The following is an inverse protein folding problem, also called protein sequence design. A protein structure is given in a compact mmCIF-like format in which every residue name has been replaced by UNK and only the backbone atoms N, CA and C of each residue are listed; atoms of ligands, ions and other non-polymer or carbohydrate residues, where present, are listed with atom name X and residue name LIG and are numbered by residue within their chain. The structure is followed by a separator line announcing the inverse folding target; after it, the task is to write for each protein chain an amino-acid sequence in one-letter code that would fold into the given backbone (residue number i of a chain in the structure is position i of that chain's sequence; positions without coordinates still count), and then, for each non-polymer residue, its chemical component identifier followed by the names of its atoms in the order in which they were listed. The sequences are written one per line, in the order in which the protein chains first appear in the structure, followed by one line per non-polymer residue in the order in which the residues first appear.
data_IF_345246902206
#
_entry.id   IF_345246902206
#
_cell.length_a   1.000
_cell.length_b   1.000
_cell.length_c   1.000
_cell.angle_alpha   90.00
_cell.angle_beta   90.00
_cell.angle_gamma   90.00
#
_symmetry.space_group_name_H-M   'P 1'
#
loop_
_entity.id
_entity.type
_entity.pdbx_description
1 polymer ?
#
# COMPACT_ATOMS: atom_id res chain seq x y z
N UNK A 1 15.10 9.99 5.35
CA UNK A 1 15.24 9.45 3.68
C UNK A 1 16.26 8.13 4.45
N UNK A 2 17.40 8.85 4.04
CA UNK A 2 18.89 7.94 4.09
C UNK A 2 18.59 7.26 5.11
N UNK A 3 18.81 8.13 6.41
CA UNK A 3 18.89 6.92 7.83
C UNK A 3 18.14 5.91 7.87
N UNK A 4 16.97 6.23 7.44
CA UNK A 4 15.27 5.07 7.31
C UNK A 4 15.75 3.82 6.29
N UNK A 5 15.73 4.28 5.28
CA UNK A 5 16.16 3.12 4.17
C UNK A 5 17.32 2.22 4.55
N UNK A 6 18.39 2.50 4.95
CA UNK A 6 19.81 2.25 5.62
C UNK A 6 19.49 1.23 6.75
N UNK A 7 18.68 1.97 7.84
CA UNK A 7 18.10 0.95 8.66
C UNK A 7 17.00 -0.30 8.07
N UNK A 8 15.98 -0.29 6.88
CA UNK A 8 15.36 -0.86 6.22
C UNK A 8 16.33 -2.41 5.93
N UNK A 9 17.35 -1.91 5.01
CA UNK A 9 17.80 -2.42 4.54
C UNK A 9 18.72 -3.23 5.53
N UNK A 10 18.99 -2.93 6.17
CA UNK A 10 19.94 -3.65 7.83
C UNK A 10 19.37 -4.29 8.46
N UNK A 11 17.91 -4.11 8.58
CA UNK A 11 16.80 -5.08 9.53
C UNK A 11 16.42 -6.05 8.79
N UNK A 12 16.06 -5.72 7.62
CA UNK A 12 15.37 -6.71 6.60
C UNK A 12 15.77 -7.34 5.20
N UNK A 13 15.67 -8.62 4.72
CA UNK A 13 15.94 -9.61 3.67
C UNK A 13 15.87 -9.31 2.91
N UNK A 14 14.02 -9.04 2.82
CA UNK A 14 13.11 -8.78 2.09
C UNK A 14 11.93 -7.38 2.20
N UNK A 15 12.04 -6.92 1.21
CA UNK A 15 10.92 -5.51 1.36
C UNK A 15 10.22 -5.59 0.32
N UNK A 16 8.49 -5.86 0.97
CA UNK A 16 7.72 -5.48 -0.29
C UNK A 16 7.32 -4.03 -0.19
N UNK A 17 7.29 -2.85 -1.29
CA UNK A 17 6.33 -1.53 -1.40
C UNK A 17 5.49 -2.03 -2.52
N UNK A 18 4.33 -1.19 -2.33
CA UNK A 18 3.53 -0.65 -3.20
C UNK A 18 3.84 0.40 -5.06
N UNK A 19 3.98 0.39 -6.02
CA UNK A 19 3.99 0.83 -6.97
C UNK A 19 2.77 2.58 -7.12
N UNK A 20 2.89 3.49 -6.19
CA UNK A 20 2.24 4.30 -5.88
C UNK A 20 2.31 5.30 -7.23
N UNK A 21 1.45 5.89 -8.21
CA UNK A 21 1.34 6.28 -9.06
C UNK A 21 1.40 8.13 -8.64
N UNK A 22 2.93 8.37 -7.94
CA UNK A 22 3.21 9.65 -7.85
C UNK A 22 3.02 10.33 -8.78
N UNK A 23 3.15 10.62 -9.73
CA UNK A 23 2.68 11.95 -10.80
C UNK A 23 1.58 12.29 -11.29
N UNK A 24 0.37 10.67 -10.72
CA UNK A 24 -1.18 11.28 -10.82
C UNK A 24 -1.48 12.07 -9.36
N UNK A 25 -0.55 11.67 -8.46
CA UNK A 25 -0.95 11.80 -6.94
C UNK A 25 -0.76 13.33 -7.01
N UNK A 26 0.53 13.86 -7.61
CA UNK A 26 0.74 15.69 -7.77
C UNK A 26 -0.08 16.31 -8.10
N UNK A 27 -0.74 15.87 -9.14
CA UNK A 27 -2.16 16.26 -10.40
C UNK A 27 -3.34 16.87 -9.34
N UNK A 28 -3.78 16.18 -8.25
CA UNK A 28 -4.63 16.51 -7.11
C UNK A 28 -4.36 17.62 -6.19
N UNK A 29 -5.00 18.79 -6.55
CA UNK A 29 -4.85 19.97 -6.05
C UNK A 29 -4.55 20.20 -4.44
N UNK A 30 -4.26 19.39 -3.46
CA UNK A 30 -3.63 19.50 -2.32
C UNK A 30 -2.22 19.88 -1.66
N UNK A 31 -1.89 21.32 -1.68
CA UNK A 31 -0.46 21.43 -1.40
C UNK A 31 0.10 20.95 -0.62
N UNK A 32 -0.44 20.68 0.29
CA UNK A 32 0.12 19.75 1.73
C UNK A 32 0.37 18.73 1.63
N UNK A 33 -0.66 17.85 0.60
CA UNK A 33 0.05 15.97 0.60
C UNK A 33 0.70 16.16 -0.72
N UNK A 34 0.55 17.51 -1.75
CA UNK A 34 1.76 17.44 -3.01
C UNK A 34 3.00 16.52 -2.69
N UNK A 35 3.83 17.67 -0.96
CA UNK A 35 5.47 17.09 -0.63
C UNK A 35 5.45 15.93 -0.08
N UNK A 36 4.56 15.78 0.71
CA UNK A 36 4.11 14.18 1.31
C UNK A 36 4.31 13.22 -0.46
N UNK A 37 3.50 13.08 -1.41
CA UNK A 37 3.73 12.40 -2.43
C UNK A 37 5.02 12.83 -3.08
N UNK A 38 5.54 13.75 -3.35
CA UNK A 38 7.32 13.90 -4.18
C UNK A 38 7.83 12.83 -3.18
N UNK A 39 7.84 12.80 -2.09
CA UNK A 39 9.04 12.31 -1.47
C UNK A 39 8.43 10.51 -1.45
N UNK A 40 7.73 10.18 -2.03
CA UNK A 40 7.33 8.17 -2.14
C UNK A 40 8.29 8.05 -3.67
N UNK A 41 8.07 9.05 -4.45
CA UNK A 41 9.34 8.65 -5.98
C UNK A 41 11.05 8.74 -5.10
N UNK A 42 11.19 9.57 -4.32
CA UNK A 42 12.59 9.67 -3.89
C UNK A 42 12.74 8.55 -2.52
N UNK A 43 11.80 7.89 -2.06
CA UNK A 43 11.64 6.69 -1.26
C UNK A 43 12.51 5.40 -1.93
N UNK A 44 11.29 5.13 -2.75
CA UNK A 44 11.60 4.00 -4.02
C UNK A 44 13.14 4.29 -4.43
N UNK A 45 13.48 5.44 -4.96
CA UNK A 45 14.49 5.58 -5.62
C UNK A 45 15.90 4.97 -4.59
N UNK A 46 15.71 6.09 -3.07
CA UNK A 46 17.02 5.72 -2.34
C UNK A 46 16.73 3.98 -1.88
N UNK A 47 15.31 3.60 -1.74
CA UNK A 47 15.47 2.12 -0.75
C UNK A 47 15.96 1.44 -2.62
N UNK A 48 15.57 1.06 -4.25
CA UNK A 48 16.14 0.50 -4.52
C UNK A 48 17.27 0.22 -5.08
N UNK A 49 18.26 1.34 -4.66
CA UNK A 49 19.49 1.45 -5.19
C UNK A 49 20.26 0.43 -3.75
N UNK A 50 19.65 0.87 -2.80
CA UNK A 50 20.07 0.21 -0.85
C UNK A 50 19.91 -1.42 -0.82
N UNK A 51 18.97 -1.67 -1.47
CA UNK A 51 18.67 -3.49 -2.22
C UNK A 51 19.67 -3.55 -2.71
N UNK A 52 20.18 -3.21 -3.92
CA UNK A 52 21.29 -3.56 -4.46
C UNK A 52 22.47 -3.40 -4.04
N UNK A 53 22.89 -2.43 -3.81
CA UNK A 53 24.26 -2.26 -2.70
C UNK A 53 24.44 -3.43 -1.19
N UNK A 54 22.94 -3.46 -0.56
CA UNK A 54 22.94 -4.64 0.92
C UNK A 54 22.65 -6.08 -0.02
N UNK A 55 22.39 -6.37 -1.05
CA UNK A 55 21.83 -7.75 -1.76
C UNK A 55 20.22 -8.34 -1.54
N UNK A 56 19.86 -7.36 -1.01
CA UNK A 56 18.23 -7.71 -0.40
C UNK A 56 17.41 -7.30 -1.55
N UNK A 57 16.58 -7.89 -1.00
CA UNK A 57 15.29 -8.54 -2.67
C UNK A 57 14.35 -7.66 -1.98
N UNK A 58 13.87 -6.71 -3.07
CA UNK A 58 13.25 -5.13 -2.87
C UNK A 58 12.03 -5.82 -4.18
N UNK A 59 11.01 -6.17 -3.61
CA UNK A 59 9.76 -6.33 -4.53
C UNK A 59 8.56 -4.98 -4.34
N UNK A 60 8.22 -4.94 -5.83
CA UNK A 60 7.69 -3.81 -5.64
C UNK A 60 6.22 -4.49 -6.48
N UNK A 61 5.38 -4.26 -5.69
CA UNK A 61 3.83 -4.77 -5.74
C UNK A 61 3.21 -4.32 -7.09
N UNK A 62 2.67 -5.05 -7.83
CA UNK A 62 2.12 -4.44 -9.45
C UNK A 62 1.44 -3.16 -8.91
N UNK A 63 1.13 -1.91 -9.87
CA UNK A 63 0.17 -1.39 -9.54
C UNK A 63 -0.69 -1.23 -9.28
N UNK A 64 -1.19 -2.23 -10.20
CA UNK A 64 -3.08 -2.98 -10.19
C UNK A 64 -3.02 -3.86 -8.94
N UNK A 65 -2.27 -4.13 -8.14
CA UNK A 65 -2.45 -5.44 -7.38
C UNK A 65 -3.54 -4.34 -6.16
N UNK A 66 -4.47 -5.15 -6.01
CA UNK A 66 -6.11 -4.81 -5.20
C UNK A 66 -5.53 -4.62 -3.65
N UNK A 67 -4.33 -4.50 -3.47
CA UNK A 67 -4.03 -4.71 -1.82
C UNK A 67 -4.89 -4.28 -0.72
N UNK A 68 -5.84 -2.54 -0.82
CA UNK A 68 -6.48 -2.26 -0.08
C UNK A 68 -8.00 -3.15 -0.64
N UNK A 69 -8.73 -3.73 -1.71
CA UNK A 69 -9.13 -4.16 -1.95
C UNK A 69 -9.88 -5.14 -1.88
N UNK A 70 -8.39 -6.41 -1.58
CA UNK A 70 -8.68 -7.22 -1.38
C UNK A 70 -8.55 -7.77 0.04
N UNK A 71 -9.57 -9.18 0.32
CA UNK A 71 -9.50 -9.18 1.60
C UNK A 71 -8.20 -10.21 1.79
N UNK A 72 -7.18 -10.18 2.88
CA UNK A 72 -6.42 -11.07 3.37
C UNK A 72 -6.62 -12.07 4.04
N UNK A 73 -8.12 -12.21 4.59
CA UNK A 73 -8.02 -13.86 5.07
C UNK A 73 -9.11 -14.75 4.31
N UNK A 74 -9.89 -14.71 3.16
CA UNK A 74 -10.11 -15.44 2.29
C UNK A 74 -9.99 -14.85 0.47
N UNK A 75 -9.35 -13.76 0.08
CA UNK A 75 -8.72 -13.57 -1.00
C UNK A 75 -9.63 -12.90 -2.11
N UNK A 76 -11.16 -12.65 -1.43
CA UNK A 76 -11.82 -11.37 -2.10
C UNK A 76 -11.45 -10.56 -2.42
N UNK A 77 -11.69 -9.93 -3.65
CA UNK A 77 -11.83 -8.41 -3.95
C UNK A 77 -12.73 -7.84 -4.40
N UNK A 78 -13.09 -6.63 -3.83
CA UNK A 78 -14.00 -6.07 -3.69
C UNK A 78 -14.05 -4.98 -5.19
N UNK A 79 -15.02 -4.95 -6.14
CA UNK A 79 -15.48 -4.47 -6.64
C UNK A 79 -16.81 -3.42 -6.71
N UNK A 80 -16.47 -2.53 -8.03
CA UNK A 80 -17.94 -1.63 -8.20
C UNK A 80 -18.18 -0.69 -7.18
N UNK A 81 -19.16 -0.45 -6.68
CA UNK A 81 -19.81 0.58 -5.57
C UNK A 81 -19.49 -0.39 -4.32
N UNK A 82 -18.60 -1.61 -4.25
CA UNK A 82 -18.07 -2.23 -2.63
C UNK A 82 -16.56 -1.91 -2.61
N UNK A 83 -15.86 -1.20 -3.45
CA UNK A 83 -14.44 -0.53 -3.11
C UNK A 83 -14.65 0.06 -1.95
N UNK A 84 -13.37 -0.71 -1.13
CA UNK A 84 -12.78 0.68 -0.16
C UNK A 84 -12.60 2.27 -0.54
N UNK A 85 -13.92 3.31 -0.95
CA UNK A 85 -13.64 4.22 -1.64
C UNK A 85 -14.83 4.70 -0.86
N UNK A 86 -14.54 6.74 -0.98
CA UNK A 86 -15.82 7.22 -0.05
C UNK A 86 -17.26 6.83 -0.20
N UNK A 87 -17.27 6.64 -1.55
CA UNK A 87 -18.78 5.88 -1.67
C UNK A 87 -19.19 4.64 -1.29
N UNK A 88 -18.69 3.57 -1.68
CA UNK A 88 -18.18 1.95 -0.99
C UNK A 88 -18.56 2.20 0.71
N UNK A 89 -18.07 2.71 1.30
CA UNK A 89 -18.06 2.78 2.53
C UNK A 89 -19.06 4.12 3.09
N UNK A 90 -19.42 4.97 2.52
CA UNK A 90 -20.97 5.31 2.51
C UNK A 90 -22.05 4.61 2.41
N UNK A 91 -21.75 3.68 1.44
CA UNK A 91 -22.96 2.79 0.71
C UNK A 91 -23.44 1.26 2.45
N UNK A 92 -21.97 1.06 2.62
CA UNK A 92 -21.85 -0.27 3.81
C UNK A 92 -21.70 0.32 5.07
N UNK A 93 -22.03 1.75 5.21
CA UNK A 93 -21.58 2.49 6.60
C UNK A 93 -20.13 2.01 7.37
N UNK A 94 -19.56 1.60 6.08
CA UNK A 94 -17.77 1.32 7.22
C UNK A 94 -16.81 2.54 7.09
N UNK A 95 -16.25 2.62 8.30
CA UNK A 95 -15.48 3.41 8.62
C UNK A 95 -13.89 3.48 7.56
N UNK A 96 -13.12 5.02 7.35
CA UNK A 96 -12.07 4.72 6.35
C UNK A 96 -10.90 3.94 6.47
N UNK A 97 -10.67 4.21 8.39
CA UNK A 97 -9.48 3.00 8.44
C UNK A 97 -10.05 1.77 8.90
N UNK A 98 -11.22 0.66 8.68
CA UNK A 98 -11.87 -0.35 9.09
C UNK A 98 -11.89 -0.96 7.43
N UNK A 99 -11.58 -1.82 7.39
CA UNK A 99 -11.79 -2.90 6.28
C UNK A 99 -12.88 -4.40 6.60
N UNK A 100 -14.08 -4.48 6.17
CA UNK A 100 -15.27 -4.97 6.40
C UNK A 100 -15.45 -6.20 5.09
N UNK A 101 -14.55 -7.52 5.14
CA UNK A 101 -15.18 -8.43 3.80
C UNK A 101 -16.95 -8.54 4.05
N UNK A 102 -17.55 -8.49 2.67
CA UNK A 102 -18.67 -8.60 2.92
C UNK A 102 -18.92 -10.17 2.31
N UNK A 103 -17.66 -11.05 1.83
CA UNK A 103 -17.66 -11.93 1.13
C UNK A 103 -17.46 -13.17 2.50
N UNK A 104 -16.74 -13.20 3.34
CA UNK A 104 -16.30 -14.21 4.81
C UNK A 104 -16.66 -13.29 6.24
N UNK A 105 -16.87 -12.29 6.06
CA UNK A 105 -17.41 -11.46 7.44
C UNK A 105 -16.41 -10.60 8.13
N UNK A 106 -15.40 -10.95 7.54
CA UNK A 106 -13.78 -10.49 8.37
C UNK A 106 -13.97 -8.92 8.60
N UNK A 107 -14.04 -8.66 10.05
CA UNK A 107 -13.59 -7.00 10.21
C UNK A 107 -11.82 -6.91 10.60
N UNK A 108 -11.58 -5.72 10.17
CA UNK A 108 -10.29 -5.95 9.92
C UNK A 108 -9.57 -4.29 9.85
N UNK A 109 -8.60 -3.63 10.52
CA UNK A 109 -7.93 -2.55 9.90
C UNK A 109 -7.65 -2.88 8.72
N UNK A 110 -7.91 -1.53 8.14
CA UNK A 110 -7.83 -1.55 6.59
C UNK A 110 -6.43 -1.19 6.44
N UNK A 111 -5.19 -0.56 6.85
CA UNK A 111 -3.79 -1.05 6.82
C UNK A 111 -3.15 -2.00 7.04
N UNK A 112 -3.54 -2.73 8.11
CA UNK A 112 -3.30 -3.52 8.67
C UNK A 112 -3.42 -5.05 7.28
N UNK A 113 -4.61 -5.15 7.57
CA UNK A 113 -5.30 -5.58 5.62
C UNK A 113 -4.24 -5.15 4.72
N UNK A 114 -4.28 -4.55 4.02
CA UNK A 114 -3.40 -4.37 3.68
C UNK A 114 -1.96 -4.67 3.50
N UNK A 115 -1.67 -4.47 4.40
CA UNK A 115 -0.09 -5.11 4.31
C UNK A 115 0.25 -6.42 4.33
N UNK A 116 -0.72 -7.30 5.18
CA UNK A 116 -1.19 -8.71 4.96
C UNK A 116 -1.31 -8.99 3.49
N UNK A 117 -1.81 -8.34 2.78
CA UNK A 117 -1.60 -8.46 1.48
C UNK A 117 -0.50 -8.39 0.51
N UNK A 118 0.05 -7.57 0.97
CA UNK A 118 1.45 -7.01 0.26
C UNK A 118 2.56 -8.27 1.12
N UNK A 119 2.30 -8.43 2.12
CA UNK A 119 3.09 -9.98 2.49
C UNK A 119 3.03 -10.98 1.62
N UNK A 120 1.53 -11.05 1.48
CA UNK A 120 1.15 -12.88 0.87
C UNK A 120 2.30 -12.28 -1.08
N UNK A 121 2.93 -11.61 -0.87
CA UNK A 121 3.60 -11.27 -2.19
C UNK A 121 4.87 -11.61 -2.35
N UNK A 122 5.59 -12.29 -1.01
CA UNK A 122 6.99 -12.28 -0.75
C UNK A 122 6.89 -14.04 -0.93
#
# INVERSE_FOLDING_TARGET
MQKFTTQLVCTYDQIVIEDLAVKRMQMSHVAAKGLQRSMFGYFRQVLTYKCEWYEKNLLVADRFYPSTQRCSVCGHIKQGDDKVTLVGNHKHHTKHDEYICYQCGATLDRDANAVANLLALL
#
